data_IF_415914382225
#
_entry.id   IF_415914382225
#
_cell.length_a   1.000
_cell.length_b   1.000
_cell.length_c   1.000
_cell.angle_alpha   90.00
_cell.angle_beta   90.00
_cell.angle_gamma   90.00
#
_symmetry.space_group_name_H-M   'P 1'
#
loop_
_entity.id
_entity.type
_entity.pdbx_description
1 polymer ?
#
# COMPACT_ATOMS: atom_id res chain seq x y z
N UNK A 1 38.55 21.01 0.66
CA UNK A 1 37.17 21.31 0.57
C UNK A 1 36.31 19.53 -0.28
N UNK A 2 35.82 19.14 0.91
CA UNK A 2 35.18 17.47 0.53
C UNK A 2 33.86 17.55 0.20
N UNK A 3 33.19 17.86 -0.86
CA UNK A 3 31.79 17.98 -0.93
C UNK A 3 31.14 16.65 -0.23
N UNK A 4 29.93 17.23 0.37
CA UNK A 4 29.17 16.71 1.19
C UNK A 4 27.39 16.61 0.06
N UNK A 5 27.93 14.97 -0.49
CA UNK A 5 26.61 14.69 -1.65
C UNK A 5 25.52 14.90 -0.44
N UNK A 6 24.29 15.60 -0.62
CA UNK A 6 22.97 15.62 -0.11
C UNK A 6 23.10 14.04 -0.60
N UNK A 7 22.48 13.04 0.55
CA UNK A 7 21.72 12.24 0.27
C UNK A 7 20.20 12.79 0.73
N UNK A 8 19.45 13.50 0.05
CA UNK A 8 18.41 13.02 -0.30
C UNK A 8 17.76 11.96 0.11
N UNK A 9 16.81 12.02 1.78
CA UNK A 9 15.94 10.85 2.12
C UNK A 9 15.25 10.56 1.08
N UNK A 10 14.57 9.28 0.62
CA UNK A 10 13.47 8.61 0.37
C UNK A 10 12.37 9.65 0.45
N UNK A 11 11.83 10.37 -0.35
CA UNK A 11 10.60 10.82 -0.06
C UNK A 11 10.04 10.09 0.12
N UNK A 12 9.05 9.75 1.06
CA UNK A 12 8.09 8.44 1.85
C UNK A 12 7.08 8.55 0.72
N UNK A 13 7.24 6.92 0.05
CA UNK A 13 5.35 7.37 -0.48
C UNK A 13 4.39 7.51 -0.27
N UNK A 14 3.18 7.93 -0.76
CA UNK A 14 2.00 8.39 -0.64
C UNK A 14 1.23 6.90 -0.18
N UNK A 15 1.02 6.50 0.78
CA UNK A 15 -0.07 5.04 1.14
C UNK A 15 -1.46 5.13 0.04
N UNK A 16 -2.17 6.33 -0.16
CA UNK A 16 -3.05 6.57 -1.04
C UNK A 16 -2.63 6.40 -2.04
N UNK A 17 -1.54 6.71 -2.65
CA UNK A 17 -1.18 6.60 -4.24
C UNK A 17 -1.05 4.84 -4.72
N UNK A 18 -0.41 4.43 -3.55
CA UNK A 18 0.05 2.75 -3.70
C UNK A 18 -1.38 2.12 -3.67
N UNK A 19 -2.55 2.62 -2.49
CA UNK A 19 -3.33 2.23 -3.08
C UNK A 19 -4.58 1.87 -4.29
N UNK A 20 -4.35 2.83 -4.71
CA UNK A 20 -5.12 3.79 -6.55
C UNK A 20 -4.18 2.99 -7.18
N UNK A 21 -2.76 2.68 -7.37
CA UNK A 21 -2.07 1.75 -8.45
C UNK A 21 -2.58 0.47 -7.92
N UNK A 22 -2.62 0.01 -6.87
CA UNK A 22 -2.98 -1.49 -6.86
C UNK A 22 -4.58 -1.87 -7.16
N UNK A 23 -5.20 -1.16 -6.72
CA UNK A 23 -6.54 -1.20 -7.21
C UNK A 23 -6.78 -1.11 -8.78
N UNK A 24 -6.33 -0.22 -9.42
CA UNK A 24 -6.30 -0.28 -10.95
C UNK A 24 -5.69 -1.22 -11.35
N UNK A 25 -4.39 -1.90 -10.66
CA UNK A 25 -3.99 -3.18 -11.37
C UNK A 25 -5.12 -4.30 -11.11
N UNK A 26 -5.70 -4.54 -9.98
CA UNK A 26 -6.55 -5.86 -10.31
C UNK A 26 -7.94 -5.27 -11.09
N UNK A 27 -8.19 -3.86 -11.11
CA UNK A 27 -9.15 -4.00 -12.11
C UNK A 27 -8.98 -4.08 -13.84
N UNK A 28 -7.48 -3.54 -14.01
CA UNK A 28 -7.21 -3.70 -15.54
C UNK A 28 -7.01 -4.91 -15.63
N UNK A 29 -6.72 -5.43 -14.55
CA UNK A 29 -6.42 -7.61 -15.42
C UNK A 29 -7.75 -7.84 -15.44
N UNK A 30 -8.33 -7.63 -14.68
CA UNK A 30 -9.75 -8.12 -14.76
C UNK A 30 -10.57 -7.79 -16.45
N UNK A 31 -9.88 -6.45 -16.39
CA UNK A 31 -10.55 -6.32 -18.19
C UNK A 31 -9.40 -6.47 -19.35
N UNK A 32 -8.04 -7.00 -18.99
CA UNK A 32 -7.14 -7.58 -20.07
C UNK A 32 -7.68 -9.04 -19.81
N UNK A 33 -8.14 -9.72 -19.07
CA UNK A 33 -8.74 -11.28 -18.62
C UNK A 33 -9.55 -11.24 -19.40
N UNK A 34 -10.42 -10.32 -19.42
CA UNK A 34 -11.93 -10.38 -20.14
C UNK A 34 -11.30 -10.38 -22.03
N UNK A 35 -10.68 -9.70 -22.59
CA UNK A 35 -10.34 -9.46 -23.93
C UNK A 35 -9.56 -10.65 -24.27
N UNK A 36 -8.55 -11.02 -23.27
CA UNK A 36 -7.78 -12.39 -23.55
C UNK A 36 -9.34 -13.44 -23.73
N UNK A 37 -9.97 -13.87 -22.62
CA UNK A 37 -11.35 -14.78 -23.05
C UNK A 37 -11.99 -14.74 -24.30
N UNK A 38 -12.37 -13.14 -25.10
CA UNK A 38 -13.43 -13.22 -26.16
C UNK A 38 -12.13 -13.91 -26.80
N UNK A 39 -10.60 -13.21 -27.33
CA UNK A 39 -9.76 -13.60 -28.21
C UNK A 39 -10.22 -15.12 -28.11
N UNK A 40 -9.73 -16.22 -27.22
CA UNK A 40 -9.48 -17.51 -27.61
C UNK A 40 -11.03 -18.13 -27.26
N UNK A 41 -11.99 -17.47 -26.93
CA UNK A 41 -13.36 -18.83 -26.60
C UNK A 41 -14.42 -18.13 -27.81
N UNK A 42 -14.58 -16.92 -27.90
CA UNK A 42 -14.96 -16.80 -29.04
C UNK A 42 -14.48 -16.58 -30.63
N UNK A 43 -12.84 -16.62 -30.42
CA UNK A 43 -11.98 -16.68 -31.85
C UNK A 43 -11.94 -15.16 -32.53
N UNK A 44 -12.22 -14.34 -31.54
CA UNK A 44 -11.80 -12.37 -32.32
C UNK A 44 -10.41 -12.45 -32.45
N UNK A 45 -10.19 -11.52 -33.11
CA UNK A 45 -8.54 -11.21 -33.04
C UNK A 45 -8.17 -10.63 -32.05
N UNK A 46 -7.09 -11.33 -30.99
CA UNK A 46 -6.60 -10.32 -29.91
C UNK A 46 -6.76 -9.05 -30.30
N UNK A 47 -6.85 -8.68 -29.10
CA UNK A 47 -6.56 -6.95 -28.64
C UNK A 47 -5.06 -7.04 -28.74
N UNK A 48 -4.50 -6.07 -29.24
CA UNK A 48 -3.01 -5.82 -29.45
C UNK A 48 -2.42 -5.47 -27.72
N UNK A 49 -3.24 -4.97 -26.84
CA UNK A 49 -3.07 -5.22 -25.42
C UNK A 49 -2.44 -6.77 -24.97
N UNK A 50 -3.18 -7.72 -25.71
CA UNK A 50 -2.88 -8.93 -25.19
C UNK A 50 -1.63 -9.81 -26.14
N UNK A 51 -1.45 -9.13 -27.28
CA UNK A 51 -0.45 -9.94 -28.09
C UNK A 51 1.18 -9.43 -27.86
N UNK A 52 0.59 -7.81 -27.92
CA UNK A 52 2.02 -6.81 -27.93
C UNK A 52 3.09 -7.41 -26.80
N UNK A 53 4.55 -7.06 -27.55
CA UNK A 53 5.61 -7.61 -26.62
C UNK A 53 5.95 -6.79 -25.19
N UNK A 54 4.69 -5.94 -25.32
CA UNK A 54 5.25 -4.99 -24.13
C UNK A 54 3.69 -4.54 -23.44
N UNK A 55 2.81 -5.86 -23.33
CA UNK A 55 2.00 -5.45 -22.79
C UNK A 55 1.78 -5.12 -21.69
N UNK A 56 2.37 -5.86 -20.85
CA UNK A 56 2.95 -5.58 -19.03
C UNK A 56 2.92 -4.02 -19.12
N UNK A 57 3.08 -3.24 -19.76
CA UNK A 57 3.82 -1.43 -19.56
C UNK A 57 2.73 -0.61 -20.03
N UNK A 58 1.38 -1.26 -20.86
CA UNK A 58 0.61 -0.68 -21.27
C UNK A 58 -0.61 -0.39 -20.06
N UNK A 59 -0.53 -1.21 -18.81
CA UNK A 59 -1.43 -0.96 -17.78
C UNK A 59 -0.75 0.20 -16.95
N UNK A 60 -2.01 0.67 -16.07
CA UNK A 60 -1.40 2.17 -15.46
C UNK A 60 -0.04 1.40 -14.09
N UNK A 61 -0.46 0.02 -13.89
CA UNK A 61 0.49 -0.64 -12.87
C UNK A 61 1.59 -0.52 -13.42
N UNK A 62 1.88 -1.25 -14.63
CA UNK A 62 2.88 -1.55 -14.99
C UNK A 62 3.69 -0.72 -15.81
N UNK A 63 3.54 1.04 -16.38
CA UNK A 63 3.92 2.32 -16.59
C UNK A 63 4.10 2.74 -14.97
N UNK A 64 3.54 2.75 -13.93
CA UNK A 64 4.00 2.93 -12.61
C UNK A 64 5.41 2.29 -12.41
N UNK A 65 5.09 1.36 -12.08
CA UNK A 65 6.40 0.21 -11.88
C UNK A 65 7.52 0.63 -13.00
N UNK A 66 7.52 1.03 -13.75
CA UNK A 66 8.88 1.36 -14.85
C UNK A 66 9.30 2.42 -14.30
N UNK A 67 8.73 3.26 -14.32
CA UNK A 67 8.35 4.72 -13.79
C UNK A 67 9.42 5.00 -12.30
N UNK A 68 9.04 4.53 -11.24
CA UNK A 68 9.45 4.15 -10.21
C UNK A 68 10.58 3.28 -9.75
N UNK A 69 11.26 2.63 -10.90
CA UNK A 69 11.97 1.29 -10.37
C UNK A 69 13.43 1.42 -9.40
N UNK A 70 13.61 2.70 -9.60
CA UNK A 70 14.47 3.28 -9.02
C UNK A 70 14.51 3.76 -7.76
N UNK A 71 13.01 3.75 -6.72
CA UNK A 71 12.31 4.29 -5.72
C UNK A 71 12.26 2.54 -4.82
N UNK A 72 12.85 3.30 -3.09
CA UNK A 72 12.63 2.28 -2.61
C UNK A 72 11.60 1.54 -1.88
N UNK A 73 10.52 1.60 -2.30
CA UNK A 73 9.31 1.10 -2.26
C UNK A 73 9.33 -0.20 -2.74
N UNK A 74 9.84 -0.22 -4.31
CA UNK A 74 10.05 -1.41 -5.27
C UNK A 74 11.08 -2.08 -4.74
N UNK A 75 11.95 -1.90 -3.69
CA UNK A 75 13.12 -2.49 -3.08
C UNK A 75 12.42 -3.30 -2.16
N UNK A 76 11.50 -3.19 -2.12
CA UNK A 76 10.45 -4.49 -1.09
C UNK A 76 10.38 -5.58 -1.63
N UNK A 77 10.38 -6.70 -1.28
CA UNK A 77 10.31 -7.77 -1.83
C UNK A 77 8.72 -8.08 -2.38
N UNK A 78 7.75 -7.45 -1.82
CA UNK A 78 6.39 -7.76 -1.89
C UNK A 78 6.24 -7.05 -3.35
N UNK A 79 6.51 -5.67 -3.35
CA UNK A 79 6.95 -5.32 -4.42
C UNK A 79 7.06 -6.34 -5.87
N UNK A 80 8.11 -6.08 -5.30
CA UNK A 80 8.93 -6.98 -6.25
C UNK A 80 8.79 -8.52 -7.12
N UNK A 81 7.99 -8.69 -6.04
CA UNK A 81 7.24 -10.10 -6.71
C UNK A 81 6.04 -10.12 -7.19
N UNK A 82 5.25 -8.71 -6.53
CA UNK A 82 4.07 -8.30 -7.30
C UNK A 82 4.41 -7.63 -8.75
N UNK A 83 5.53 -7.21 -9.26
CA UNK A 83 5.93 -7.21 -10.74
C UNK A 83 6.35 -8.31 -11.32
N UNK A 84 7.27 -9.34 -10.97
CA UNK A 84 7.35 -10.43 -11.63
C UNK A 84 6.14 -10.95 -12.33
N UNK A 85 5.22 -11.16 -10.90
CA UNK A 85 3.89 -11.86 -11.52
C UNK A 85 2.88 -11.25 -12.40
N UNK A 86 2.98 -10.29 -12.50
CA UNK A 86 2.63 -9.37 -13.86
C UNK A 86 3.30 -9.60 -14.75
N UNK A 87 4.34 -9.67 -14.90
CA UNK A 87 5.30 -9.86 -16.49
C UNK A 87 5.07 -11.51 -16.64
N UNK A 88 5.18 -12.38 -16.04
CA UNK A 88 4.67 -13.83 -15.54
C UNK A 88 3.76 -13.87 -16.43
N UNK A 89 2.24 -13.62 -15.82
CA UNK A 89 0.87 -13.49 -16.13
C UNK A 89 0.90 -12.88 -18.00
N UNK A 90 1.55 -11.64 -18.20
CA UNK A 90 1.31 -11.17 -19.52
C UNK A 90 1.95 -11.96 -20.55
N UNK A 91 3.83 -12.47 -20.49
CA UNK A 91 4.08 -13.24 -21.17
C UNK A 91 3.49 -14.74 -21.53
N UNK A 92 3.07 -15.17 -20.48
CA UNK A 92 1.93 -16.40 -20.87
C UNK A 92 0.83 -16.73 -21.50
N UNK A 93 -0.12 -15.65 -21.00
CA UNK A 93 -1.14 -15.02 -21.65
C UNK A 93 -0.96 -14.71 -23.20
N UNK A 94 0.22 -13.89 -23.56
CA UNK A 94 0.78 -13.69 -25.00
C UNK A 94 0.90 -15.17 -25.82
N UNK A 95 1.86 -15.85 -25.11
CA UNK A 95 2.00 -16.64 -25.71
C UNK A 95 0.89 -17.62 -26.17
N UNK A 96 -0.09 -17.79 -25.32
CA UNK A 96 -1.50 -18.32 -25.33
C UNK A 96 -2.41 -18.36 -26.54
N UNK A 97 -2.81 -16.55 -26.65
CA UNK A 97 -3.12 -15.82 -27.45
C UNK A 97 -2.75 -15.89 -29.36
N UNK A 98 -1.26 -15.82 -29.13
CA UNK A 98 -0.72 -16.16 -30.40
C UNK A 98 -0.91 -17.38 -30.54
N UNK A 99 -0.89 -18.44 -29.90
CA UNK A 99 -0.90 -20.13 -30.40
C UNK A 99 -2.25 -20.19 -30.87
N UNK A 100 -3.46 -19.56 -30.42
CA UNK A 100 -5.19 -19.91 -30.37
C UNK A 100 -5.08 -18.98 -31.63
N UNK A 101 -4.74 -18.02 -31.63
CA UNK A 101 -5.05 -17.19 -33.31
C UNK A 101 -4.17 -17.72 -34.39
N UNK A 102 -3.20 -18.42 -34.06
CA UNK A 102 -2.83 -20.06 -35.31
C UNK A 102 -3.81 -20.46 -35.57
N UNK A 103 -4.34 -20.91 -34.48
CA UNK A 103 -5.76 -22.05 -35.07
C UNK A 103 -5.17 -23.49 -34.09
N UNK A 104 -4.27 -23.34 -33.32
CA UNK A 104 -3.68 -24.03 -32.25
C UNK A 104 -4.69 -24.01 -31.09
N UNK A 105 -5.15 -25.43 -30.67
CA UNK A 105 -5.85 -25.30 -29.51
C UNK A 105 -4.99 -25.10 -28.17
N UNK A 106 -5.73 -24.77 -27.17
CA UNK A 106 -4.85 -24.71 -25.96
C UNK A 106 -5.25 -25.70 -25.39
N UNK A 107 -3.93 -26.41 -24.86
CA UNK A 107 -4.48 -27.57 -24.10
C UNK A 107 -4.67 -27.43 -22.11
N UNK A 108 -5.56 -28.13 -22.12
CA UNK A 108 -6.04 -27.87 -20.25
C UNK A 108 -5.10 -27.60 -19.55
N UNK A 109 -3.74 -28.63 -19.44
CA UNK A 109 -2.74 -28.19 -18.84
C UNK A 109 -1.98 -26.55 -18.95
N UNK A 110 -2.05 -26.15 -19.94
CA UNK A 110 -1.55 -24.32 -20.28
C UNK A 110 -2.34 -23.47 -19.83
N UNK A 111 -3.69 -23.80 -19.69
CA UNK A 111 -4.54 -23.25 -19.13
C UNK A 111 -4.47 -22.94 -17.80
N UNK A 112 -4.74 -24.03 -17.39
CA UNK A 112 -4.72 -24.68 -15.77
C UNK A 112 -2.94 -23.24 -14.93
N UNK A 113 -1.98 -23.69 -15.90
CA UNK A 113 -0.94 -22.94 -15.80
C UNK A 113 -1.01 -21.17 -15.77
N UNK A 114 -1.97 -20.35 -17.28
CA UNK A 114 -2.09 -19.45 -17.28
C UNK A 114 -2.76 -19.16 -15.98
N UNK A 115 -4.51 -19.82 -15.19
CA UNK A 115 -5.04 -19.23 -14.74
C UNK A 115 -4.26 -18.93 -12.79
N UNK A 116 -3.36 -20.04 -12.81
CA UNK A 116 -2.47 -20.14 -11.71
C UNK A 116 -1.38 -18.81 -11.50
N UNK A 117 -0.93 -18.52 -12.56
CA UNK A 117 -0.61 -17.04 -12.84
C UNK A 117 -1.45 -15.90 -12.79
N UNK A 118 -2.57 -15.91 -13.19
CA UNK A 118 -3.72 -14.91 -12.98
C UNK A 118 -4.00 -14.84 -11.59
N UNK A 119 -4.27 -15.93 -10.67
CA UNK A 119 -4.55 -16.69 -9.42
C UNK A 119 -3.11 -15.67 -8.37
N UNK A 120 -2.16 -15.94 -8.69
CA UNK A 120 -1.23 -15.58 -8.12
C UNK A 120 -0.69 -13.93 -7.98
N UNK A 121 -1.01 -13.66 -9.09
CA UNK A 121 -1.01 -11.62 -8.98
C UNK A 121 -1.91 -11.42 -8.65
N UNK A 122 -3.20 -11.56 -8.79
CA UNK A 122 -4.49 -11.12 -7.83
C UNK A 122 -4.35 -11.50 -6.42
N UNK A 123 -3.53 -12.56 -6.31
CA UNK A 123 -3.54 -12.93 -4.57
C UNK A 123 -2.86 -11.79 -3.74
N UNK A 124 -1.35 -11.78 -4.78
CA UNK A 124 -0.50 -11.02 -4.41
C UNK A 124 -0.93 -9.44 -4.34
N UNK A 125 -1.06 -8.99 -5.24
CA UNK A 125 -2.05 -7.51 -5.15
C UNK A 125 -3.21 -7.33 -4.22
N UNK A 126 -3.87 -8.52 -3.81
CA UNK A 126 -4.56 -8.07 -2.70
C UNK A 126 -4.25 -7.57 -1.71
N UNK A 127 -3.55 -8.85 -1.72
CA UNK A 127 -2.41 -9.01 0.32
C UNK A 127 -1.77 -7.46 0.16
N UNK A 128 -1.23 -7.16 -0.63
CA UNK A 128 -0.83 -5.93 -0.58
C UNK A 128 -1.56 -4.25 -0.14
N UNK A 129 -2.65 -4.81 -1.05
CA UNK A 129 -3.91 -3.30 -0.92
C UNK A 129 -4.05 -3.88 0.81
N UNK A 130 -4.64 -4.81 0.94
CA UNK A 130 -4.58 -4.80 2.22
C UNK A 130 -4.30 -4.63 3.76
N UNK A 131 -2.65 -4.57 3.29
CA UNK A 131 -1.76 -4.21 4.06
C UNK A 131 -1.53 -2.99 4.12
N UNK A 132 -1.31 -2.41 2.80
CA UNK A 132 -1.72 -0.88 3.04
C UNK A 132 -2.90 -0.41 3.71
N UNK A 133 -4.21 -0.49 3.38
CA UNK A 133 -5.55 -0.14 4.04
C UNK A 133 -5.51 -0.26 5.74
N UNK A 134 -5.18 -1.18 5.86
CA UNK A 134 -4.91 -1.57 7.19
C UNK A 134 -3.79 -0.68 8.37
N UNK A 135 -2.35 -0.04 7.38
CA UNK A 135 -1.53 0.98 7.52
C UNK A 135 -1.91 2.06 7.94
N UNK A 136 -3.07 2.71 6.70
CA UNK A 136 -4.17 3.76 7.19
C UNK A 136 -5.01 3.82 7.98
N UNK A 137 -5.44 2.61 8.17
CA UNK A 137 -6.62 2.38 9.20
C UNK A 137 -5.98 2.89 10.77
N UNK A 138 -5.04 2.23 10.96
CA UNK A 138 -4.22 2.29 12.10
C UNK A 138 -3.68 4.11 12.62
N UNK A 139 -4.06 4.89 11.78
CA UNK A 139 -3.77 5.94 12.18
C UNK A 139 -4.59 7.26 12.00
N UNK A 140 -4.49 8.44 12.86
CA UNK A 140 -5.44 9.52 12.63
C UNK A 140 -4.87 10.07 11.23
N UNK A 141 -5.99 10.75 10.95
CA UNK A 141 -5.97 11.07 9.55
C UNK A 141 -5.63 12.76 9.25
N UNK A 142 -5.94 13.08 10.91
CA UNK A 142 -5.35 14.70 11.05
C UNK A 142 -4.13 14.83 11.85
N UNK A 143 -3.48 14.21 12.79
CA UNK A 143 -2.53 14.18 13.47
C UNK A 143 -1.29 13.44 12.67
N UNK A 144 -1.40 12.13 11.90
CA UNK A 144 -0.63 11.01 11.82
C UNK A 144 -0.24 10.21 12.82
N UNK A 145 -0.56 10.53 13.92
CA UNK A 145 -0.83 9.49 15.20
C UNK A 145 -1.36 8.14 15.23
N UNK A 146 -0.69 6.94 15.58
CA UNK A 146 -1.46 5.70 16.01
C UNK A 146 -2.79 6.13 16.30
N UNK A 147 -4.15 6.04 16.08
CA UNK A 147 -5.62 6.11 16.20
C UNK A 147 -5.92 4.78 17.47
N UNK A 148 -7.04 5.56 18.03
CA UNK A 148 -7.64 4.36 19.31
C UNK A 148 -7.95 3.10 18.83
N UNK A 149 -7.81 2.84 18.30
CA UNK A 149 -8.59 1.35 17.82
C UNK A 149 -7.25 0.52 17.59
N UNK A 150 -5.87 0.46 17.28
CA UNK A 150 -4.87 -0.33 17.35
C UNK A 150 -4.19 0.15 18.89
N UNK A 151 -4.52 1.26 19.97
CA UNK A 151 -3.65 0.74 20.82
C UNK A 151 -3.84 0.04 21.69
N UNK A 152 -5.08 -0.72 21.75
CA UNK A 152 -5.00 -1.69 22.75
C UNK A 152 -4.23 -3.04 21.89
N UNK A 153 -3.68 -3.04 20.96
CA UNK A 153 -3.16 -4.39 20.39
C UNK A 153 -1.52 -3.62 20.66
N UNK A 154 -0.73 -2.59 20.68
CA UNK A 154 -0.04 -2.04 21.09
C UNK A 154 -0.03 -1.91 22.69
N UNK A 155 -0.72 -1.82 23.30
CA UNK A 155 -0.40 -1.70 25.12
C UNK A 155 -0.16 -3.16 25.41
N UNK A 156 -0.72 -3.88 25.04
CA UNK A 156 -1.14 -5.51 25.13
C UNK A 156 0.52 -5.83 24.50
N UNK A 157 1.00 -5.39 23.58
CA UNK A 157 2.47 -6.11 23.19
C UNK A 157 3.56 -5.34 24.50
N UNK A 158 2.95 -4.38 24.45
CA UNK A 158 4.06 -3.40 25.65
C UNK A 158 4.03 -4.27 27.52
N UNK A 159 2.67 -4.37 27.58
CA UNK A 159 2.94 -5.40 28.61
C UNK A 159 3.44 -6.71 28.93
N UNK A 160 3.84 -7.33 27.70
CA UNK A 160 3.95 -8.74 27.60
C UNK A 160 5.44 -8.33 27.44
N UNK A 161 5.48 -7.04 26.90
CA UNK A 161 7.45 -6.88 27.17
C UNK A 161 7.52 -6.43 28.49
N UNK A 162 6.77 -5.79 28.91
CA UNK A 162 7.26 -5.59 30.38
C UNK A 162 7.50 -6.75 31.43
N UNK A 163 6.22 -7.98 31.53
CA UNK A 163 6.28 -8.65 31.96
C UNK A 163 7.60 -9.62 31.32
N UNK A 164 8.14 -9.94 30.93
CA UNK A 164 9.30 -10.14 30.23
C UNK A 164 10.73 -10.03 30.34
N UNK A 165 10.68 -8.77 30.30
CA UNK A 165 12.28 -8.19 30.27
C UNK A 165 12.33 -7.73 31.94
N UNK A 166 10.97 -7.59 32.64
CA UNK A 166 10.80 -7.25 33.87
C UNK A 166 11.38 -5.14 34.12
N UNK A 167 11.27 -4.74 33.18
CA UNK A 167 11.45 -3.38 33.21
C UNK A 167 9.74 -2.82 33.01
N UNK A 168 9.61 -1.51 33.73
CA UNK A 168 8.47 -1.27 33.69
C UNK A 168 8.30 -0.32 32.61
N UNK A 169 6.81 -0.06 32.38
CA UNK A 169 5.75 0.54 31.29
C UNK A 169 5.06 1.82 32.07
N UNK A 170 5.08 3.04 31.54
CA UNK A 170 4.19 4.06 32.06
C UNK A 170 3.23 4.60 31.23
N UNK A 171 1.99 4.57 31.68
CA UNK A 171 1.32 5.27 30.50
C UNK A 171 0.21 6.81 30.90
N UNK A 172 0.64 7.46 30.10
CA UNK A 172 0.34 9.14 30.65
C UNK A 172 -0.96 9.34 29.71
N UNK A 173 -2.06 9.76 30.00
CA UNK A 173 -2.82 10.28 28.96
C UNK A 173 -2.99 12.10 29.19
N UNK A 174 -2.83 12.98 27.96
CA UNK A 174 -2.65 14.32 27.87
C UNK A 174 -3.67 14.71 27.37
N UNK A 175 -4.65 16.00 27.43
CA UNK A 175 -5.79 16.72 27.23
C UNK A 175 -4.94 17.89 27.15
N UNK A 176 -6.27 18.96 25.73
CA UNK A 176 -5.57 19.91 25.65
C UNK A 176 -6.48 21.06 26.13
N UNK A 177 -5.86 21.48 27.44
CA UNK A 177 -6.81 22.14 27.91
C UNK A 177 -7.47 23.22 27.33
N UNK A 178 -8.85 23.48 27.70
CA UNK A 178 -9.53 24.70 27.07
C UNK A 178 -9.85 24.45 25.24
N UNK A 179 -9.51 23.20 25.11
CA UNK A 179 -9.61 22.96 23.41
C UNK A 179 -10.76 23.66 22.83
N UNK A 180 -11.66 23.34 23.33
CA UNK A 180 -13.72 23.60 23.12
C UNK A 180 -13.14 25.31 22.70
N UNK A 181 -12.85 25.64 24.01
CA UNK A 181 -12.90 27.45 23.51
C UNK A 181 -12.17 27.61 22.69
N UNK A 182 -10.94 27.03 21.91
CA UNK A 182 -10.01 27.58 21.22
C UNK A 182 -11.47 27.16 19.61
N UNK A 183 -11.70 26.20 19.64
CA UNK A 183 -12.50 25.77 18.50
C UNK A 183 -13.66 27.42 18.59
N UNK A 184 -14.70 27.50 19.77
CA UNK A 184 -15.69 28.33 19.76
C UNK A 184 -14.97 29.59 18.84
N UNK A 185 -13.91 30.07 19.74
CA UNK A 185 -13.31 31.40 19.30
C UNK A 185 -12.67 31.79 17.81
N UNK A 186 -11.77 30.67 17.48
CA UNK A 186 -10.72 30.62 16.14
C UNK A 186 -11.69 29.81 14.67
N UNK A 187 -12.72 29.42 15.15
CA UNK A 187 -13.26 27.79 14.22
C UNK A 187 -12.18 26.68 14.50
N UNK A 188 -12.89 25.66 13.93
CA UNK A 188 -12.27 24.07 13.68
C UNK A 188 -11.05 24.46 12.88
N UNK A 189 -10.88 24.87 12.03
CA UNK A 189 -9.42 25.00 11.75
C UNK A 189 -8.20 25.21 11.99
N UNK A 190 -8.42 25.93 13.31
CA UNK A 190 -7.97 26.81 13.67
C UNK A 190 -7.49 25.36 14.68
N UNK A 191 -8.51 24.91 15.46
CA UNK A 191 -8.46 23.62 16.52
C UNK A 191 -7.69 22.69 16.09
N UNK A 192 -8.03 22.39 14.47
CA UNK A 192 -7.00 21.40 14.00
C UNK A 192 -5.59 21.33 13.57
N UNK A 193 -5.42 22.97 13.03
CA UNK A 193 -3.88 22.84 13.34
C UNK A 193 -3.43 22.83 14.73
N UNK A 194 -4.19 23.43 15.88
CA UNK A 194 -3.02 23.49 17.21
C UNK A 194 -3.18 21.64 17.56
N UNK A 195 -4.31 21.03 16.94
CA UNK A 195 -3.66 19.09 17.19
C UNK A 195 -2.62 19.29 16.59
N UNK A 196 -2.43 19.69 15.69
CA UNK A 196 -1.53 18.55 14.21
C UNK A 196 -0.12 19.17 14.83
N UNK A 197 -0.04 21.21 15.57
CA UNK A 197 0.97 20.81 16.32
C UNK A 197 1.41 20.26 17.14
N UNK A 198 0.69 19.89 18.12
CA UNK A 198 0.79 19.26 19.93
C UNK A 198 0.78 18.13 19.43
N UNK A 199 0.53 17.63 18.71
CA UNK A 199 1.51 15.79 17.63
C UNK A 199 2.46 15.83 17.46
N UNK A 200 3.00 16.26 16.62
CA UNK A 200 4.06 17.22 15.95
C UNK A 200 4.94 17.37 17.44
N UNK A 201 4.76 18.15 18.30
CA UNK A 201 5.41 18.38 19.61
C UNK A 201 5.20 17.12 20.56
N UNK A 202 4.69 16.18 20.50
CA UNK A 202 4.90 15.28 21.54
C UNK A 202 5.95 14.44 20.76
N UNK A 203 6.01 14.33 19.39
CA UNK A 203 6.51 13.42 18.56
C UNK A 203 8.26 14.03 18.55
N UNK A 204 8.50 15.15 18.47
CA UNK A 204 9.51 15.60 18.30
C UNK A 204 10.30 15.22 19.60
N UNK A 205 9.96 14.85 20.57
CA UNK A 205 10.16 14.70 21.97
C UNK A 205 10.06 13.24 23.16
N UNK A 206 9.42 13.12 22.18
CA UNK A 206 9.17 11.56 23.00
C UNK A 206 10.77 10.42 22.25
N UNK A 207 11.08 9.58 23.03
CA UNK A 207 12.38 8.62 22.87
C UNK A 207 11.31 7.49 21.32
N UNK A 208 12.54 7.17 20.44
CA UNK A 208 12.03 6.29 19.85
C UNK A 208 11.34 4.89 19.80
N UNK A 209 11.17 4.57 21.29
CA UNK A 209 10.26 3.31 21.47
C UNK A 209 9.01 3.80 22.15
N UNK A 210 8.91 5.36 22.92
CA UNK A 210 7.77 5.63 23.56
C UNK A 210 6.51 5.82 22.25
N UNK A 211 6.00 5.06 22.37
CA UNK A 211 4.49 4.94 21.58
C UNK A 211 3.54 6.22 21.75
N UNK A 212 2.48 7.14 20.66
CA UNK A 212 2.01 7.74 20.94
C UNK A 212 0.59 7.40 19.96
N UNK A 213 -0.77 7.93 20.64
CA UNK A 213 -2.04 7.84 20.26
C UNK A 213 -2.48 8.93 19.74
N UNK A 214 -3.76 8.73 19.37
CA UNK A 214 -5.12 9.94 19.58
C UNK A 214 -6.07 9.48 19.98
N UNK A 215 -5.97 9.35 21.59
CA UNK A 215 -7.06 8.37 22.11
C UNK A 215 -8.61 8.97 21.70
N UNK A 216 -8.68 10.76 21.86
CA UNK A 216 -9.83 11.31 21.62
C UNK A 216 -9.80 12.61 20.61
N UNK A 217 -10.84 13.44 21.04
CA UNK A 217 -11.26 14.51 20.14
C UNK A 217 -9.91 15.54 20.25
N UNK A 218 -9.28 15.52 21.74
CA UNK A 218 -8.08 16.52 22.42
C UNK A 218 -7.27 15.89 23.02
N UNK A 219 -7.53 14.25 23.15
CA UNK A 219 -6.77 13.38 24.41
C UNK A 219 -6.01 12.91 23.57
N UNK A 220 -4.75 12.94 23.80
CA UNK A 220 -3.15 11.98 23.75
C UNK A 220 -2.98 11.20 24.84
N UNK A 221 -3.06 9.64 24.20
CA UNK A 221 -2.19 8.48 25.59
C UNK A 221 -1.09 7.80 24.82
N UNK A 222 -0.25 8.34 25.95
CA UNK A 222 1.28 7.61 25.25
C UNK A 222 2.20 6.69 26.70
#
# INVERSE_FOLDING_TARGET
MADREAHSDPTPFDPSEVLRIVDAAIDENAEWLQSWHRAIVCRETPDPRVVSEYAQYLSQFGSWMDLNKNQGLLDQSAFRELARLHEDMHQFGRLLALKSDQGHPIPAVEYDAFSEKVQNFNGQARRIREAFRRAQSELDPLTGLHNRQVMMTVLDRERERALRTGAGCCIVLADIDRFKSVNDTYGHAVGDFVLQTVAGRFLAKLRPYDEIFRYGGEEFLI
#
